data_IF_967485745859
#
_entry.id   IF_967485745859
#
_cell.length_a   1.000
_cell.length_b   1.000
_cell.length_c   1.000
_cell.angle_alpha   90.00
_cell.angle_beta   90.00
_cell.angle_gamma   90.00
#
_symmetry.space_group_name_H-M   'P 1'
#
loop_
_entity.id
_entity.type
_entity.pdbx_description
1 polymer ?
#
# COMPACT_ATOMS: atom_id res chain seq x y z
N UNK A 1 5.63 1.72 1.95
CA UNK A 1 5.83 0.45 2.13
C UNK A 1 6.67 -0.26 0.44
N UNK A 2 5.98 0.10 -0.92
CA UNK A 2 6.54 0.03 -2.21
C UNK A 2 5.64 -1.63 -2.56
N UNK A 3 4.72 -1.70 -1.92
CA UNK A 3 3.89 -3.32 -2.08
C UNK A 3 3.66 -3.29 -3.62
N UNK A 4 3.32 -4.58 -4.26
CA UNK A 4 2.96 -5.09 -5.34
C UNK A 4 1.47 -4.56 -5.75
N UNK A 5 1.34 -4.09 -6.63
CA UNK A 5 -0.34 -3.78 -7.07
C UNK A 5 -0.54 -4.10 -7.69
N UNK A 6 -0.04 -5.42 -8.55
CA UNK A 6 -0.52 -6.52 -9.23
C UNK A 6 -1.29 -7.21 -8.35
N UNK A 7 -1.33 -7.26 -6.84
CA UNK A 7 -2.63 -8.01 -6.04
C UNK A 7 -4.04 -7.74 -5.91
N UNK A 8 -3.99 -6.20 -6.73
CA UNK A 8 -5.47 -5.48 -6.43
C UNK A 8 -6.11 -5.58 -8.34
N UNK A 9 -5.64 -6.27 -8.99
CA UNK A 9 -6.27 -6.49 -10.46
C UNK A 9 -7.47 -6.64 -10.50
N UNK A 10 -8.05 -6.22 -11.62
CA UNK A 10 -9.63 -6.74 -11.87
C UNK A 10 -9.65 -7.76 -11.82
N UNK A 11 -8.81 -8.78 -12.68
CA UNK A 11 -8.85 -10.52 -12.78
C UNK A 11 -8.82 -11.06 -11.53
N UNK A 12 -8.21 -10.75 -10.73
CA UNK A 12 -8.31 -11.33 -9.27
C UNK A 12 -9.85 -11.38 -8.88
N UNK A 13 -10.16 -10.06 -8.77
CA UNK A 13 -11.38 -9.93 -8.20
C UNK A 13 -12.64 -10.19 -9.41
N UNK A 14 -12.23 -10.37 -10.62
CA UNK A 14 -13.15 -11.33 -11.27
C UNK A 14 -13.19 -12.94 -11.16
N UNK A 15 -12.04 -13.45 -10.36
CA UNK A 15 -12.37 -14.52 -10.21
C UNK A 15 -12.79 -15.12 -8.85
N UNK A 16 -13.22 -13.97 -8.27
CA UNK A 16 -13.94 -14.10 -6.59
C UNK A 16 -14.75 -13.12 -6.45
N UNK A 17 -15.90 -12.35 -7.15
CA UNK A 17 -16.39 -11.58 -7.61
C UNK A 17 -17.19 -10.56 -6.66
N UNK A 18 -16.95 -11.21 -5.22
CA UNK A 18 -18.10 -10.13 -4.03
C UNK A 18 -17.90 -8.63 -4.24
N UNK A 19 -19.15 -7.86 -4.60
CA UNK A 19 -18.96 -6.59 -4.80
C UNK A 19 -18.31 -5.73 -4.18
N UNK A 20 -18.06 -5.88 -2.43
CA UNK A 20 -17.01 -5.11 -2.16
C UNK A 20 -15.59 -5.46 -1.86
N UNK A 21 -15.37 -6.55 -2.07
CA UNK A 21 -13.69 -6.64 -2.79
C UNK A 21 -13.63 -6.35 -4.07
N UNK A 22 -14.30 -6.38 -5.25
CA UNK A 22 -14.07 -5.62 -6.61
C UNK A 22 -14.04 -3.96 -6.31
N UNK A 23 -15.12 -3.25 -5.24
CA UNK A 23 -15.29 -2.10 -5.07
C UNK A 23 -13.91 -1.46 -4.20
N UNK A 24 -13.21 -2.31 -3.01
CA UNK A 24 -12.11 -1.92 -2.43
C UNK A 24 -11.17 -2.25 -3.22
N UNK A 25 -10.95 -2.91 -4.19
CA UNK A 25 -9.84 -3.09 -5.24
C UNK A 25 -9.53 -2.21 -6.32
N UNK A 26 -10.40 -2.06 -6.67
CA UNK A 26 -10.59 -0.67 -7.66
C UNK A 26 -10.41 0.64 -6.66
N UNK A 27 -11.01 1.59 -5.64
CA UNK A 27 -10.56 2.17 -4.56
C UNK A 27 -8.97 2.30 -4.55
N UNK A 28 -8.08 1.11 -3.65
CA UNK A 28 -7.12 1.12 -4.04
C UNK A 28 -6.51 1.43 -4.89
N UNK A 29 -6.69 0.89 -6.20
CA UNK A 29 -5.85 1.03 -7.68
C UNK A 29 -6.26 2.43 -7.69
N UNK A 30 -7.42 2.89 -7.26
CA UNK A 30 -7.37 4.38 -8.04
C UNK A 30 -6.65 5.50 -7.06
N UNK A 31 -6.48 4.95 -5.97
CA UNK A 31 -5.98 5.93 -4.68
C UNK A 31 -4.08 5.28 -5.28
N UNK A 32 -3.56 4.33 -5.99
CA UNK A 32 -2.00 4.17 -6.45
C UNK A 32 -2.09 4.50 -7.79
N UNK A 33 -2.88 5.23 -8.41
CA UNK A 33 -2.85 5.57 -9.61
C UNK A 33 -2.01 7.01 -9.90
N UNK A 34 -1.06 6.62 -10.89
CA UNK A 34 -0.17 7.80 -11.14
C UNK A 34 0.65 8.21 -9.76
N UNK A 35 0.62 6.77 -8.39
CA UNK A 35 1.86 7.45 -7.17
C UNK A 35 3.66 6.99 -7.98
N UNK A 36 4.23 8.37 -7.79
CA UNK A 36 5.79 8.22 -7.62
C UNK A 36 6.25 7.24 -6.50
N UNK A 37 5.63 6.64 -5.76
CA UNK A 37 6.15 6.11 -4.64
C UNK A 37 6.14 5.03 -5.06
N UNK A 38 4.99 4.10 -5.56
CA UNK A 38 5.20 2.92 -6.57
C UNK A 38 5.69 2.86 -7.48
N UNK A 39 5.67 3.87 -8.63
CA UNK A 39 6.43 4.06 -10.17
C UNK A 39 8.17 4.38 -9.81
N UNK A 40 8.22 4.68 -8.94
CA UNK A 40 9.95 5.37 -8.73
C UNK A 40 10.69 4.08 -8.09
N UNK A 41 11.51 3.39 -8.76
CA UNK A 41 12.42 1.93 -8.19
C UNK A 41 13.32 2.40 -7.44
N UNK A 42 13.85 3.39 -7.39
CA UNK A 42 14.91 4.03 -6.42
C UNK A 42 15.08 5.26 -5.69
N UNK A 43 15.90 5.66 -4.65
CA UNK A 43 15.41 6.94 -4.05
C UNK A 43 16.70 7.93 -4.21
N UNK A 44 16.08 8.68 -5.99
CA UNK A 44 16.98 9.85 -6.38
C UNK A 44 17.75 10.55 -5.41
N UNK A 45 16.87 11.10 -3.96
CA UNK A 45 17.52 11.89 -3.31
C UNK A 45 18.73 11.13 -2.66
N UNK A 46 19.02 10.17 -2.04
CA UNK A 46 19.76 9.21 -1.65
C UNK A 46 21.15 9.02 -2.56
N UNK A 47 20.68 8.73 -4.04
CA UNK A 47 21.56 8.74 -4.96
C UNK A 47 22.28 10.27 -5.31
N UNK A 48 21.55 11.17 -5.22
CA UNK A 48 22.41 12.72 -5.54
C UNK A 48 23.00 12.72 -3.97
N UNK A 49 22.83 12.73 -2.80
CA UNK A 49 23.32 12.34 -1.45
C UNK A 49 24.82 12.01 -1.97
N UNK A 50 24.75 11.00 -2.30
CA UNK A 50 26.13 9.95 -2.59
C UNK A 50 27.25 10.37 -3.08
N UNK A 51 26.31 10.98 -4.62
CA UNK A 51 27.08 11.84 -5.37
C UNK A 51 27.76 13.05 -4.76
N UNK A 52 26.90 14.08 -4.42
CA UNK A 52 27.52 15.26 -3.53
C UNK A 52 28.73 14.39 -2.69
N UNK A 53 28.53 13.80 -1.64
CA UNK A 53 29.70 13.47 -0.93
C UNK A 53 30.98 13.05 -1.28
N UNK A 54 30.83 11.76 -2.50
CA UNK A 54 31.87 11.31 -3.40
C UNK A 54 32.60 12.40 -4.15
N UNK A 55 32.03 13.51 -5.12
CA UNK A 55 32.96 14.22 -5.71
C UNK A 55 33.13 15.61 -4.42
N UNK A 56 32.72 15.72 -3.69
CA UNK A 56 33.85 16.69 -2.55
C UNK A 56 34.41 16.21 -1.76
N UNK A 57 34.92 14.59 -1.49
CA UNK A 57 36.23 14.27 -1.48
C UNK A 57 37.17 14.76 -2.53
N UNK A 58 36.92 14.81 -4.04
CA UNK A 58 38.02 14.34 -5.10
C UNK A 58 39.19 15.15 -5.10
N UNK A 59 39.35 16.68 -4.44
CA UNK A 59 40.49 17.38 -4.14
C UNK A 59 41.38 17.19 -3.45
N UNK A 60 41.04 15.77 -2.18
CA UNK A 60 41.74 15.39 -1.13
C UNK A 60 42.24 14.01 -1.44
N UNK A 61 42.24 13.39 -2.48
CA UNK A 61 42.43 12.21 -2.93
C UNK A 61 43.75 12.59 -3.61
N UNK A 62 44.85 11.93 -3.40
CA UNK A 62 46.14 11.50 -3.89
C UNK A 62 46.41 10.32 -4.65
N UNK A 63 46.09 9.91 -4.23
CA UNK A 63 46.08 8.08 -5.12
C UNK A 63 45.25 7.74 -6.10
N UNK A 64 46.06 8.04 -7.51
CA UNK A 64 45.33 7.60 -8.86
C UNK A 64 44.67 6.41 -8.91
N UNK A 65 44.73 5.32 -7.83
CA UNK A 65 43.95 4.51 -8.15
C UNK A 65 42.50 4.48 -7.16
N UNK A 66 42.63 5.34 -6.32
CA UNK A 66 41.36 5.59 -5.76
C UNK A 66 40.82 6.79 -6.51
N UNK A 67 41.57 7.62 -6.97
CA UNK A 67 40.42 8.93 -7.73
C UNK A 67 39.98 7.55 -9.02
N UNK A 68 40.55 7.30 -9.61
CA UNK A 68 39.46 6.02 -10.33
C UNK A 68 38.09 5.35 -10.08
N UNK A 69 38.61 4.81 -8.80
CA UNK A 69 37.54 4.18 -8.27
C UNK A 69 36.55 5.31 -7.54
N UNK A 70 36.78 6.50 -7.59
CA UNK A 70 35.46 7.24 -6.99
C UNK A 70 35.07 7.78 -7.93
N UNK A 71 35.60 7.98 -9.41
CA UNK A 71 35.69 8.49 -10.83
C UNK A 71 34.44 7.46 -11.25
N UNK A 72 34.84 6.37 -11.01
CA UNK A 72 33.75 5.03 -11.39
C UNK A 72 32.33 5.13 -10.71
N UNK A 73 33.04 5.37 -9.71
CA UNK A 73 31.45 4.98 -8.35
C UNK A 73 30.19 6.54 -9.07
N UNK A 74 30.72 7.36 -8.93
CA UNK A 74 30.04 8.73 -9.36
C UNK A 74 29.52 8.88 -10.52
N UNK A 75 30.12 8.40 -11.66
CA UNK A 75 29.50 8.07 -12.91
C UNK A 75 28.75 7.32 -12.86
N UNK A 76 28.88 5.66 -12.44
CA UNK A 76 27.49 5.04 -12.39
C UNK A 76 26.36 5.55 -11.36
N UNK A 77 26.31 5.97 -10.18
CA UNK A 77 25.59 6.61 -9.62
C UNK A 77 24.62 7.43 -10.14
N UNK A 78 25.79 8.53 -10.75
CA UNK A 78 24.51 9.78 -11.87
C UNK A 78 24.26 8.87 -12.75
N UNK A 79 24.50 8.21 -13.19
CA UNK A 79 24.18 7.65 -14.63
C UNK A 79 22.75 6.54 -13.98
N UNK A 80 22.53 6.51 -12.96
CA UNK A 80 20.93 5.58 -12.75
C UNK A 80 20.40 6.64 -11.86
N UNK A 81 21.24 7.73 -11.69
CA UNK A 81 20.00 8.91 -11.50
C UNK A 81 19.36 9.16 -12.44
N UNK A 82 19.89 9.52 -13.39
CA UNK A 82 19.16 9.80 -14.46
C UNK A 82 18.66 9.25 -15.42
N UNK A 83 18.75 7.56 -15.53
CA UNK A 83 17.76 7.39 -16.00
C UNK A 83 17.53 5.67 -14.79
N UNK A 84 16.53 5.97 -14.17
CA UNK A 84 15.90 5.27 -13.07
C UNK A 84 15.21 3.94 -13.28
N UNK A 85 14.87 4.01 -14.78
CA UNK A 85 13.65 2.73 -15.42
C UNK A 85 14.87 2.16 -15.62
N UNK A 86 16.22 2.35 -16.13
CA UNK A 86 16.77 0.82 -16.63
C UNK A 86 17.02 1.25 -18.10
N UNK A 87 16.42 1.73 -18.38
CA UNK A 87 16.40 1.50 -20.22
C UNK A 87 17.83 1.52 -20.80
N UNK A 88 18.91 1.98 -19.91
CA UNK A 88 20.97 2.02 -20.02
C UNK A 88 21.50 0.81 -20.20
N UNK A 89 20.72 -0.15 -19.33
CA UNK A 89 21.42 -1.14 -18.56
C UNK A 89 20.74 -2.52 -18.83
N UNK A 90 19.99 -3.04 -19.98
CA UNK A 90 19.60 -3.81 -20.46
C UNK A 90 20.45 -5.26 -20.65
N UNK A 91 20.13 -6.41 -20.10
CA UNK A 91 20.99 -7.88 -20.28
C UNK A 91 20.09 -8.73 -21.23
N UNK A 92 20.81 -9.27 -22.28
CA UNK A 92 19.70 -10.22 -23.10
C UNK A 92 19.39 -11.21 -22.61
N UNK A 93 18.95 -11.41 -21.12
CA UNK A 93 17.83 -12.26 -20.45
C UNK A 93 16.64 -11.21 -19.95
N UNK A 94 17.03 -10.19 -19.97
CA UNK A 94 15.94 -9.29 -18.73
C UNK A 94 15.00 -9.15 -19.91
N UNK A 95 13.50 -10.08 -19.27
CA UNK A 95 12.35 -9.02 -20.63
C UNK A 95 12.04 -7.50 -20.92
N UNK A 96 11.58 -7.10 -21.88
CA UNK A 96 11.04 -6.02 -21.89
C UNK A 96 10.25 -5.56 -21.30
N UNK A 97 10.72 -3.90 -20.62
CA UNK A 97 9.76 -3.33 -19.52
C UNK A 97 8.27 -2.86 -19.88
N UNK A 98 8.13 -2.87 -20.92
CA UNK A 98 6.92 -2.33 -21.66
C UNK A 98 6.14 -3.40 -21.51
N UNK A 99 6.83 -4.63 -21.77
CA UNK A 99 5.94 -5.71 -21.82
C UNK A 99 5.61 -6.54 -20.98
N UNK A 100 6.49 -6.29 -19.91
CA UNK A 100 6.45 -6.81 -17.94
C UNK A 100 5.28 -5.90 -17.43
N UNK A 101 5.15 -4.60 -18.32
CA UNK A 101 4.38 -3.86 -17.57
C UNK A 101 2.93 -3.55 -18.11
N UNK A 102 2.82 -4.67 -19.10
CA UNK A 102 1.33 -4.60 -19.92
C UNK A 102 1.01 -5.72 -19.65
N UNK A 103 1.55 -7.23 -19.49
CA UNK A 103 1.65 -8.29 -18.61
C UNK A 103 1.54 -8.61 -16.89
N UNK A 104 1.68 -7.71 -16.40
CA UNK A 104 1.52 -7.20 -15.11
C UNK A 104 2.13 -8.15 -14.52
N UNK A 105 3.63 -8.48 -14.89
CA UNK A 105 4.80 -8.83 -14.40
C UNK A 105 5.32 -8.39 -13.14
N UNK A 106 4.90 -7.91 -12.32
CA UNK A 106 5.35 -6.93 -10.80
C UNK A 106 6.06 -7.98 -9.76
N UNK A 107 6.94 -8.95 -10.24
CA UNK A 107 7.34 -9.64 -9.22
C UNK A 107 8.52 -9.92 -9.05
N UNK A 108 9.30 -10.29 -8.18
CA UNK A 108 10.55 -11.16 -8.09
C UNK A 108 11.89 -10.87 -9.40
N UNK A 109 11.50 -10.57 -10.81
CA UNK A 109 12.12 -10.57 -11.79
C UNK A 109 11.38 -9.88 -12.50
N UNK A 110 11.19 -8.36 -11.78
CA UNK A 110 10.83 -6.93 -12.77
C UNK A 110 12.64 -6.73 -12.99
N UNK A 111 12.64 -6.47 -14.67
CA UNK A 111 13.88 -6.12 -15.31
C UNK A 111 14.29 -5.06 -15.01
N UNK A 112 13.16 -3.76 -14.27
CA UNK A 112 13.95 -2.52 -13.66
C UNK A 112 14.82 -2.72 -12.55
N UNK A 113 13.71 -3.67 -11.58
CA UNK A 113 14.81 -4.24 -10.21
C UNK A 113 16.33 -4.60 -10.55
N UNK A 114 15.98 -5.59 -11.51
CA UNK A 114 17.47 -5.80 -12.06
C UNK A 114 18.44 -5.00 -12.62
N UNK A 115 17.87 -4.23 -13.28
CA UNK A 115 18.53 -3.26 -13.96
C UNK A 115 19.53 -2.08 -13.28
N UNK A 116 18.66 -2.03 -12.48
CA UNK A 116 19.10 -0.99 -11.05
C UNK A 116 20.16 -2.15 -10.08
N UNK A 117 19.94 -2.88 -9.69
CA UNK A 117 21.10 -3.89 -8.81
C UNK A 117 22.22 -3.73 -9.66
N UNK A 118 22.37 -4.37 -11.09
CA UNK A 118 23.32 -4.64 -11.98
C UNK A 118 23.88 -2.84 -11.95
N UNK A 119 23.68 -1.84 -12.32
CA UNK A 119 24.27 -0.59 -11.75
C UNK A 119 24.57 0.26 -10.69
N UNK A 120 24.11 -0.27 -9.66
CA UNK A 120 24.30 0.55 -8.32
C UNK A 120 25.23 -0.91 -7.39
N UNK A 121 25.05 -2.16 -7.73
CA UNK A 121 25.94 -3.02 -7.09
C UNK A 121 27.67 -2.86 -7.36
N UNK A 122 28.16 -2.36 -8.55
CA UNK A 122 29.45 -2.10 -8.98
C UNK A 122 29.78 -0.86 -7.84
N UNK A 123 29.24 -0.25 -8.10
CA UNK A 123 29.68 1.24 -7.50
C UNK A 123 29.92 1.13 -5.47
N UNK A 124 28.80 0.01 -5.05
CA UNK A 124 28.58 -0.50 -3.73
C UNK A 124 30.38 -1.04 -3.76
N UNK A 125 30.50 -2.12 -4.76
CA UNK A 125 31.64 -2.52 -4.23
C UNK A 125 32.76 -1.54 -4.77
N UNK A 126 32.61 -0.39 -5.33
CA UNK A 126 34.29 0.44 -5.28
C UNK A 126 34.15 1.21 -4.12
N UNK A 127 33.22 1.30 -3.56
CA UNK A 127 32.72 2.27 -1.75
C UNK A 127 33.60 1.61 -1.16
N UNK A 128 33.23 0.14 -1.00
CA UNK A 128 34.03 -0.63 0.11
C UNK A 128 35.36 -1.03 -0.37
N UNK A 129 35.75 -0.89 -1.45
CA UNK A 129 37.32 -1.13 -2.07
C UNK A 129 37.70 -0.36 -1.81
N UNK A 130 37.62 1.41 -2.02
CA UNK A 130 37.74 2.95 -1.27
C UNK A 130 38.44 2.58 0.26
N UNK A 131 37.47 1.87 0.79
CA UNK A 131 36.87 2.29 2.55
C UNK A 131 38.62 1.30 2.34
N UNK A 132 38.35 -0.43 2.21
CA UNK A 132 39.68 -0.85 2.76
C UNK A 132 40.79 0.09 2.35
N UNK A 133 41.07 0.45 1.10
CA UNK A 133 42.23 0.91 0.92
C UNK A 133 42.89 2.62 1.44
N UNK A 134 41.48 2.99 2.10
CA UNK A 134 42.17 3.94 2.62
C UNK A 134 42.47 3.54 4.59
N UNK A 135 41.68 2.71 5.21
CA UNK A 135 42.13 1.55 5.86
C UNK A 135 44.12 1.35 5.61
N UNK A 136 44.48 0.89 4.64
CA UNK A 136 45.44 0.39 4.49
C UNK A 136 46.75 1.21 5.27
N UNK A 137 47.91 0.65 5.97
CA UNK A 137 49.27 2.10 6.59
C UNK A 137 49.77 2.35 5.80
N UNK A 138 49.86 1.63 4.41
CA UNK A 138 50.61 2.25 3.72
C UNK A 138 50.32 3.58 2.70
N UNK A 139 48.63 3.90 2.47
CA UNK A 139 48.24 5.04 2.06
C UNK A 139 48.24 5.89 3.12
N UNK A 140 49.64 6.77 3.21
CA UNK A 140 49.79 8.10 3.72
C UNK A 140 48.96 9.53 3.19
N UNK A 141 47.30 9.77 3.72
CA UNK A 141 46.54 10.57 3.24
C UNK A 141 46.26 11.52 4.71
N UNK A 142 46.30 12.79 4.67
CA UNK A 142 46.63 13.79 5.88
C UNK A 142 45.20 13.99 6.16
N UNK A 143 43.83 13.30 5.44
CA UNK A 143 42.64 13.21 5.96
C UNK A 143 41.45 12.41 5.88
N UNK A 144 42.26 11.12 6.46
CA UNK A 144 42.09 9.60 6.34
C UNK A 144 40.86 9.21 7.44
N UNK A 145 40.81 9.84 8.51
CA UNK A 145 39.80 9.35 9.26
C UNK A 145 38.40 10.14 8.40
N UNK A 146 38.77 11.59 7.91
CA UNK A 146 37.37 12.45 7.34
C UNK A 146 36.53 11.79 6.14
N UNK A 147 37.43 11.11 5.73
CA UNK A 147 37.35 10.82 4.11
C UNK A 147 36.90 9.22 4.46
N UNK A 148 37.20 8.32 5.19
CA UNK A 148 36.83 7.15 6.00
C UNK A 148 35.47 6.89 6.03
N UNK A 149 34.92 7.93 7.09
CA UNK A 149 33.53 8.58 7.57
C UNK A 149 32.79 8.28 5.98
N UNK A 150 33.01 9.63 5.97
CA UNK A 150 32.05 9.94 4.15
C UNK A 150 32.19 8.79 3.41
N UNK A 151 32.57 7.96 2.73
CA UNK A 151 33.08 6.78 2.55
C UNK A 151 31.99 5.96 3.33
N UNK A 152 31.75 5.41 3.97
CA UNK A 152 30.81 4.95 5.18
C UNK A 152 29.36 5.32 5.31
N UNK A 153 29.28 6.73 5.13
CA UNK A 153 28.24 6.79 5.09
C UNK A 153 27.62 6.91 3.35
N UNK A 154 28.46 7.01 2.29
CA UNK A 154 28.02 6.73 1.31
C UNK A 154 27.58 4.75 1.09
N UNK A 155 28.60 4.39 1.57
CA UNK A 155 27.95 2.97 1.71
C UNK A 155 26.86 2.61 2.20
N UNK A 156 26.23 3.43 3.51
CA UNK A 156 25.03 3.07 3.91
C UNK A 156 23.91 3.63 3.18
N UNK A 157 24.87 4.59 2.49
CA UNK A 157 23.32 5.57 1.49
C UNK A 157 22.64 4.19 0.17
N UNK A 158 24.16 3.93 -0.27
CA UNK A 158 24.19 2.61 -0.80
C UNK A 158 23.38 1.82 -0.99
N UNK A 159 23.81 1.26 0.60
CA UNK A 159 23.38 -0.25 0.64
C UNK A 159 21.26 0.08 1.33
N UNK A 160 20.95 1.20 1.30
CA UNK A 160 19.47 1.48 1.27
C UNK A 160 18.56 1.78 -0.59
N UNK A 161 19.88 2.32 -1.04
CA UNK A 161 19.46 2.68 -2.51
C UNK A 161 19.44 1.67 -3.76
N UNK A 162 20.59 0.40 -3.46
CA UNK A 162 20.38 -0.80 -4.27
C UNK A 162 18.83 -1.24 -3.90
N UNK A 163 18.10 -1.47 -4.65
CA UNK A 163 17.14 -2.21 -4.62
C UNK A 163 17.24 -3.74 -4.24
N UNK A 164 16.53 -4.15 -2.73
CA UNK A 164 16.58 -5.32 -2.77
C UNK A 164 15.91 -6.54 -3.82
N UNK A 165 16.22 -7.66 -3.67
CA UNK A 165 15.44 -8.39 -4.36
C UNK A 165 14.09 -8.40 -4.04
N UNK A 166 12.84 -7.48 -5.08
CA UNK A 166 11.46 -8.15 -3.85
C UNK A 166 10.87 -9.45 -3.33
N UNK A 167 10.59 -9.19 -2.10
CA UNK A 167 9.21 -10.19 -1.82
C UNK A 167 8.83 -10.60 -3.21
N UNK A 168 8.58 -11.96 -3.30
CA UNK A 168 7.56 -12.55 -4.16
C UNK A 168 6.14 -11.99 -3.59
N UNK A 169 5.61 -11.74 -2.51
CA UNK A 169 4.67 -11.74 -1.91
C UNK A 169 4.86 -10.81 -0.94
N UNK A 170 3.61 -9.51 -0.97
CA UNK A 170 3.59 -8.78 0.07
C UNK A 170 2.66 -9.54 1.63
N UNK A 171 2.83 -9.26 2.31
CA UNK A 171 2.40 -9.73 3.95
C UNK A 171 0.67 -9.42 3.45
N UNK A 172 -0.18 -10.51 4.31
CA UNK A 172 -1.66 -10.78 4.04
C UNK A 172 -2.39 -9.35 4.34
N UNK A 173 -1.71 -8.38 5.12
CA UNK A 173 -2.55 -7.49 5.71
C UNK A 173 -2.52 -5.99 4.95
N UNK A 174 -1.82 -6.55 3.94
CA UNK A 174 -1.63 -5.49 2.27
C UNK A 174 -2.12 -6.37 1.49
N UNK A 175 -2.17 -7.21 1.30
CA UNK A 175 -2.70 -8.41 -0.31
C UNK A 175 -4.05 -8.42 0.16
N UNK A 176 -4.31 -8.67 0.91
CA UNK A 176 -5.78 -9.06 1.56
C UNK A 176 -6.72 -8.08 2.02
N UNK A 177 -6.56 -6.47 1.37
CA UNK A 177 -6.99 -5.94 2.38
C UNK A 177 -8.43 -5.52 1.81
N UNK A 178 -8.30 -5.79 0.29
CA UNK A 178 -10.04 -6.03 -0.81
C UNK A 178 -10.75 -6.67 -0.47
N UNK A 179 -10.31 -8.18 0.41
CA UNK A 179 -10.99 -9.51 0.60
C UNK A 179 -11.49 -9.03 2.10
N UNK A 180 -10.94 -8.54 3.05
CA UNK A 180 -11.30 -7.74 4.21
C UNK A 180 -12.01 -6.87 4.35
N UNK A 181 -11.82 -5.71 3.67
CA UNK A 181 -12.74 -4.55 3.58
C UNK A 181 -13.69 -4.68 2.69
N UNK A 182 -13.58 -5.71 2.31
CA UNK A 182 -14.79 -5.85 0.98
C UNK A 182 -16.12 -6.86 1.84
N UNK A 183 -15.05 -7.84 2.18
CA UNK A 183 -16.47 -8.71 3.32
C UNK A 183 -16.70 -7.45 4.26
N UNK A 184 -16.38 -6.56 5.08
CA UNK A 184 -16.69 -5.60 5.59
C UNK A 184 -18.05 -4.44 5.48
N UNK A 185 -17.52 -4.03 3.89
CA UNK A 185 -18.05 -3.23 2.89
C UNK A 185 -19.83 -3.88 2.94
N UNK A 186 -19.30 -5.42 2.33
CA UNK A 186 -20.86 -6.45 2.33
C UNK A 186 -22.02 -6.25 3.69
N UNK A 187 -21.33 -6.60 4.91
CA UNK A 187 -21.82 -6.29 5.87
C UNK A 187 -22.46 -5.32 6.59
N UNK A 188 -21.81 -3.83 6.11
CA UNK A 188 -22.35 -2.41 6.72
C UNK A 188 -23.35 -2.43 5.56
N UNK A 189 -23.61 -2.69 4.17
CA UNK A 189 -24.45 -2.66 3.37
C UNK A 189 -26.12 -3.26 4.05
N UNK A 190 -25.55 -4.58 4.32
CA UNK A 190 -27.11 -5.17 4.81
C UNK A 190 -27.48 -4.58 6.65
N UNK A 191 -26.38 -4.39 7.09
CA UNK A 191 -26.69 -3.38 8.40
C UNK A 191 -27.65 -2.06 8.12
N UNK A 192 -27.16 -1.23 7.01
CA UNK A 192 -28.04 -0.37 6.42
C UNK A 192 -29.39 -0.58 6.21
N UNK A 193 -29.14 -1.79 5.23
CA UNK A 193 -30.96 -2.16 4.63
C UNK A 193 -31.56 -2.39 5.92
N UNK A 194 -31.53 -3.11 6.99
CA UNK A 194 -32.20 -3.68 8.19
C UNK A 194 -32.46 -2.41 9.04
N UNK A 195 -31.21 -1.42 9.28
CA UNK A 195 -31.97 0.28 9.99
C UNK A 195 -32.84 0.94 8.89
N UNK A 196 -32.72 0.87 7.76
CA UNK A 196 -33.50 1.56 6.79
C UNK A 196 -35.26 0.72 6.96
N UNK A 197 -35.04 -0.62 7.10
CA UNK A 197 -36.31 -0.85 7.25
C UNK A 197 -37.06 -0.70 8.58
N UNK A 198 -35.85 -1.04 9.76
CA UNK A 198 -36.23 -0.38 11.43
C UNK A 198 -36.90 0.76 11.47
N UNK A 199 -36.10 2.24 11.09
CA UNK A 199 -36.68 3.34 10.80
C UNK A 199 -37.98 3.79 10.43
N UNK A 200 -38.12 3.09 9.42
CA UNK A 200 -39.55 3.31 8.21
C UNK A 200 -40.55 2.20 9.26
N UNK A 201 -40.94 1.63 10.39
CA UNK A 201 -41.41 0.72 10.73
C UNK A 201 -42.43 1.31 12.09
N UNK A 202 -43.44 0.67 12.40
CA UNK A 202 -44.30 0.88 13.42
C UNK A 202 -43.77 -0.47 14.62
N UNK A 203 -42.96 -0.04 15.47
CA UNK A 203 -42.96 -0.58 16.44
C UNK A 203 -43.31 -0.39 17.38
N UNK A 204 -44.62 0.01 17.56
CA UNK A 204 -45.08 0.29 18.92
C UNK A 204 -46.02 -1.02 19.01
N UNK A 205 -47.02 -0.50 19.75
CA UNK A 205 -48.29 -2.06 20.74
C UNK A 205 -48.97 -1.54 21.11
N UNK A 206 -50.18 -1.68 20.78
CA UNK A 206 -51.00 -2.08 19.93
C UNK A 206 -50.75 -1.41 18.57
N UNK A 207 -50.81 -2.21 17.36
CA UNK A 207 -51.31 -1.50 16.36
C UNK A 207 -53.09 -1.27 16.32
N UNK A 208 -53.17 -0.22 15.07
CA UNK A 208 -54.75 0.03 14.39
C UNK A 208 -54.59 0.02 13.38
N UNK A 209 -55.68 -1.40 12.48
CA UNK A 209 -55.50 -1.22 10.97
C UNK A 209 -56.97 -0.93 10.70
N UNK A 210 -57.73 0.01 10.88
CA UNK A 210 -58.94 0.54 10.18
C UNK A 210 -59.18 0.28 9.00
N UNK A 211 -60.47 -0.44 8.72
CA UNK A 211 -60.57 -0.86 7.33
C UNK A 211 -60.36 0.27 6.19
N UNK A 212 -59.86 -0.17 4.59
CA UNK A 212 -59.97 0.71 3.61
C UNK A 212 -61.01 1.69 3.51
N UNK A 213 -60.69 2.43 2.88
CA UNK A 213 -61.34 3.74 2.78
C UNK A 213 -61.52 4.75 1.31
N UNK A 214 -61.74 6.42 1.53
CA UNK A 214 -61.63 6.60 0.08
C UNK A 214 -60.16 7.09 -0.54
N UNK A 215 -59.78 6.98 -1.47
CA UNK A 215 -58.38 7.16 -1.53
C UNK A 215 -57.88 8.99 -0.83
N UNK A 216 -58.94 9.67 -1.21
CA UNK A 216 -58.70 11.17 -0.26
C UNK A 216 -58.22 10.81 0.55
N UNK A 217 -57.00 11.34 1.53
CA UNK A 217 -56.71 11.70 3.18
C UNK A 217 -57.71 12.63 3.65
N UNK A 218 -58.21 13.63 3.64
CA UNK A 218 -59.20 14.59 4.24
C UNK A 218 -60.54 13.32 4.37
N UNK A 219 -61.18 12.67 3.01
CA UNK A 219 -62.24 11.98 3.57
C UNK A 219 -62.32 10.50 4.06
N UNK A 220 -61.18 10.18 3.85
CA UNK A 220 -60.37 9.17 5.08
C UNK A 220 -60.76 9.13 6.39
N UNK A 221 -59.66 10.34 6.47
CA UNK A 221 -59.80 10.54 8.12
C UNK A 221 -61.54 10.85 8.64
N UNK A 222 -62.46 11.40 7.69
CA UNK A 222 -63.60 11.75 8.30
C UNK A 222 -64.82 10.57 8.32
N UNK A 223 -64.14 9.20 7.57
CA UNK A 223 -64.83 8.12 7.59
C UNK A 223 -64.28 7.31 8.64
N UNK A 224 -63.25 7.45 9.36
CA UNK A 224 -62.71 7.22 10.76
C UNK A 224 -63.91 7.26 11.80
N UNK A 225 -64.17 6.26 12.56
CA UNK A 225 -64.97 6.90 14.15
C UNK A 225 -63.90 5.93 14.81
N UNK A 226 -64.20 6.11 16.48
CA UNK A 226 -63.72 5.54 17.33
C UNK A 226 -64.08 4.13 17.44
N UNK A 227 -65.47 3.39 17.14
CA UNK A 227 -66.01 2.06 16.89
C UNK A 227 -65.34 1.39 15.81
N UNK A 228 -64.95 1.96 14.65
CA UNK A 228 -64.25 1.17 13.81
C UNK A 228 -62.78 0.87 14.25
N UNK A 229 -61.77 2.19 14.87
CA UNK A 229 -60.46 2.07 15.12
C UNK A 229 -60.58 1.13 16.30
N UNK A 230 -61.06 0.69 17.44
CA UNK A 230 -61.53 -0.02 18.48
C UNK A 230 -61.68 -1.49 18.01
N UNK A 231 -62.30 -2.17 17.04
CA UNK A 231 -62.56 -3.13 16.60
C UNK A 231 -61.23 -3.73 15.64
N UNK A 232 -60.57 -2.73 15.56
CA UNK A 232 -59.35 -3.03 14.01
C UNK A 232 -57.72 -2.82 15.20
N UNK A 233 -57.86 -2.93 16.31
CA UNK A 233 -56.59 -3.20 17.69
C UNK A 233 -56.53 -4.63 16.96
N UNK A 234 -54.94 -4.50 16.93
CA UNK A 234 -53.99 -6.06 16.64
C UNK A 234 -52.77 -5.70 17.60
N UNK A 235 -52.56 -6.96 18.33
CA UNK A 235 -51.93 -6.64 19.71
C UNK A 235 -50.74 -7.84 18.56
N UNK A 236 -49.23 -7.59 18.69
CA UNK A 236 -48.03 -8.16 18.31
C UNK A 236 -46.90 -7.83 19.46
N UNK A 237 -46.11 -8.00 18.45
CA UNK A 237 -44.44 -8.13 19.17
C UNK A 237 -43.70 -7.25 18.12
N UNK A 238 -43.63 -5.98 17.24
CA UNK A 238 -43.35 -5.18 17.15
C UNK A 238 -42.40 -4.28 17.20
N UNK A 239 -42.12 -4.14 18.75
CA UNK A 239 -41.07 -3.53 19.98
C UNK A 239 -39.66 -3.92 19.60
N UNK A 240 -39.64 -5.49 19.62
CA UNK A 240 -38.87 -6.42 19.79
C UNK A 240 -37.48 -6.08 18.66
N UNK A 241 -36.63 -5.84 18.93
CA UNK A 241 -35.45 -5.46 18.25
C UNK A 241 -34.62 -6.41 18.08
N UNK A 242 -34.83 -7.34 17.76
CA UNK A 242 -34.20 -8.67 17.54
C UNK A 242 -33.46 -8.56 16.19
N UNK A 243 -34.03 -8.29 15.28
CA UNK A 243 -33.18 -7.31 13.63
C UNK A 243 -31.77 -6.89 13.59
N UNK A 244 -32.26 -5.60 15.03
CA UNK A 244 -31.10 -4.73 15.08
C UNK A 244 -30.29 -5.59 15.86
N UNK A 245 -30.15 -6.13 16.67
CA UNK A 245 -29.60 -6.94 17.58
C UNK A 245 -28.44 -8.10 16.81
N UNK A 246 -29.01 -8.54 15.97
CA UNK A 246 -28.18 -9.43 15.52
C UNK A 246 -26.97 -8.67 14.46
N UNK A 247 -27.82 -7.87 13.78
CA UNK A 247 -27.00 -7.26 12.29
C UNK A 247 -25.84 -6.04 13.49
N UNK A 248 -26.24 -5.79 14.65
CA UNK A 248 -25.19 -4.91 15.32
C UNK A 248 -24.32 -5.72 15.36
N UNK A 249 -24.41 -7.19 16.45
CA UNK A 249 -23.31 -7.94 16.53
C UNK A 249 -22.39 -8.21 15.17
N UNK A 250 -23.14 -8.30 14.46
CA UNK A 250 -22.52 -8.85 12.61
C UNK A 250 -21.50 -7.68 12.62
N UNK A 251 -22.00 -6.57 12.80
CA UNK A 251 -21.26 -5.40 12.58
C UNK A 251 -20.06 -5.07 13.28
N UNK A 252 -20.50 -5.41 14.53
CA UNK A 252 -19.28 -5.73 15.57
C UNK A 252 -18.07 -6.50 15.03
N UNK A 253 -18.74 -7.72 14.98
CA UNK A 253 -17.52 -8.21 13.94
C UNK A 253 -16.86 -8.02 12.54
N UNK A 254 -17.48 -7.25 11.86
CA UNK A 254 -17.08 -6.83 10.87
C UNK A 254 -15.84 -5.71 11.18
N UNK A 255 -16.30 -4.84 12.26
CA UNK A 255 -15.52 -4.14 12.63
C UNK A 255 -14.07 -4.21 12.96
N UNK A 256 -14.21 -5.66 13.65
CA UNK A 256 -13.24 -5.96 14.46
C UNK A 256 -12.38 -6.27 13.44
N UNK A 257 -12.48 -7.07 12.21
CA UNK A 257 -12.02 -7.61 11.30
C UNK A 257 -11.00 -6.31 10.97
N UNK A 258 -11.55 -5.40 10.44
CA UNK A 258 -11.19 -4.20 9.61
C UNK A 258 -9.69 -3.76 10.59
N UNK A 259 -10.15 -3.37 11.92
CA UNK A 259 -9.24 -3.29 12.78
C UNK A 259 -7.97 -3.71 13.22
N UNK A 260 -8.15 -5.42 13.00
CA UNK A 260 -7.39 -6.09 13.17
C UNK A 260 -6.74 -6.36 12.36
N UNK A 261 -6.74 -6.20 10.98
CA UNK A 261 -5.87 -5.86 9.80
C UNK A 261 -5.36 -4.51 9.34
N UNK A 262 -5.66 -3.62 10.37
CA UNK A 262 -5.06 -1.91 10.27
C UNK A 262 -4.13 -1.91 11.07
N UNK A 263 -3.80 -2.91 12.66
CA UNK A 263 -3.01 -2.92 13.20
C UNK A 263 -1.93 -3.54 13.19
N UNK A 264 -2.15 -5.04 12.07
CA UNK A 264 -1.10 -5.28 11.34
C UNK A 264 -0.23 -4.98 10.06
N UNK A 265 -1.08 -4.14 9.76
CA UNK A 265 -0.04 -3.25 8.65
C UNK A 265 0.75 -1.74 9.37
N UNK A 266 -0.02 -1.34 10.50
CA UNK A 266 0.94 -0.28 11.17
C UNK A 266 1.62 -1.29 12.17
N UNK A 267 2.10 -2.36 12.23
CA UNK A 267 2.96 -2.94 12.96
C UNK A 267 3.79 -3.22 12.47
N UNK A 268 3.77 -3.78 10.79
CA UNK A 268 4.35 -4.02 9.31
C UNK A 268 5.25 -2.69 9.58
N UNK A 269 5.04 -1.53 9.55
CA UNK A 269 5.38 0.15 8.94
C UNK A 269 6.60 0.03 10.17
N UNK A 270 6.33 0.01 11.55
CA UNK A 270 7.02 0.29 12.51
C UNK A 270 7.70 -0.44 12.94
N UNK A 271 8.04 -1.82 11.71
CA UNK A 271 9.20 -2.78 12.42
C UNK A 271 10.33 -2.50 11.48
N UNK A 272 11.35 -2.26 12.10
CA UNK A 272 12.44 -1.65 11.12
C UNK A 272 12.83 -3.05 10.39
N UNK A 273 12.77 -3.74 10.95
CA UNK A 273 13.10 -5.49 9.89
C UNK A 273 12.18 -5.51 8.74
N UNK A 274 10.95 -4.91 9.00
CA UNK A 274 9.97 -5.69 7.77
C UNK A 274 9.32 -4.61 7.18
N UNK A 275 9.66 -3.42 7.71
CA UNK A 275 9.22 -1.92 6.53
C UNK A 275 9.42 -1.62 5.66
N UNK A 276 10.69 -2.28 4.73
CA UNK A 276 11.24 -1.98 3.50
C UNK A 276 11.75 -1.07 3.56
N UNK A 277 12.92 -0.36 4.83
CA UNK A 277 14.00 0.35 4.97
C UNK A 277 13.27 1.41 5.84
N UNK A 278 12.68 1.61 5.93
CA UNK A 278 12.52 2.59 7.05
C UNK A 278 12.73 2.99 7.99
N UNK A 279 12.60 3.96 8.98
CA UNK A 279 13.21 4.18 9.89
C UNK A 279 12.34 3.21 11.40
N UNK A 280 13.20 2.72 11.98
CA UNK A 280 12.11 2.25 13.16
C UNK A 280 12.11 3.61 14.07
#
# INVERSE_FOLDING_TARGET
MKGIVAAFSSEISAARPYPGQIASARNIRTMLSGSSIISMPVNLAILRKAVVILTDQKPFIQSKELAELLDRAVSVIEGVRMDPHGTVRAHENDVDVEEAREEGMLTASDPVTLSLRRGLVPAQVAVQKMIRMVLDPENDNPKKAGLREDLTEVANLLERAVPKMPSVQDDYSFRCAPQVHGAARNALAHVIEILEIEANSSTDNPLVFPPDGPEDLAQYEASLTIEKCRAAVMSGGNFHGEPLALTMDYLTMAVAELGSISERRVAKVVDGKHNNGLPS
#
